data_IF_299261201667
#
_entry.id   IF_299261201667
#
_cell.length_a   1.000
_cell.length_b   1.000
_cell.length_c   1.000
_cell.angle_alpha   90.00
_cell.angle_beta   90.00
_cell.angle_gamma   90.00
#
_symmetry.space_group_name_H-M   'P 1'
#
loop_
_entity.id
_entity.type
_entity.pdbx_description
1 polymer ?
#
# COMPACT_ATOMS: atom_id res chain seq x y z
N UNK A 1 7.76 16.26 -14.00
CA UNK A 1 7.72 14.55 -14.32
C UNK A 1 7.46 15.10 -15.76
N UNK A 2 7.84 14.16 -16.86
CA UNK A 2 8.15 14.77 -18.27
C UNK A 2 8.86 13.70 -18.75
N UNK A 3 8.42 13.07 -20.12
CA UNK A 3 9.28 11.66 -20.88
C UNK A 3 9.87 12.29 -21.93
N UNK A 4 11.26 12.07 -22.20
CA UNK A 4 11.93 12.41 -23.38
C UNK A 4 11.29 12.10 -24.49
N UNK A 5 10.85 12.85 -25.31
CA UNK A 5 10.15 12.50 -26.98
C UNK A 5 8.71 11.87 -26.44
N UNK A 6 8.03 12.31 -25.68
CA UNK A 6 6.77 12.03 -25.57
C UNK A 6 5.69 13.65 -25.33
N UNK A 7 5.37 13.80 -26.31
CA UNK A 7 4.40 14.91 -25.68
C UNK A 7 3.49 15.01 -24.76
N UNK A 8 3.54 16.07 -24.14
CA UNK A 8 2.96 16.49 -22.52
C UNK A 8 1.61 15.69 -22.44
N UNK A 9 0.50 16.02 -23.66
CA UNK A 9 -0.49 15.41 -23.51
C UNK A 9 -0.70 14.16 -23.07
N UNK A 10 0.14 13.06 -23.75
CA UNK A 10 0.22 11.88 -23.58
C UNK A 10 0.76 11.53 -21.82
N UNK A 11 1.49 12.33 -21.49
CA UNK A 11 1.95 12.33 -20.14
C UNK A 11 0.85 12.48 -19.18
N UNK A 12 0.20 13.49 -19.23
CA UNK A 12 -1.27 14.09 -18.39
C UNK A 12 -2.07 12.88 -18.48
N UNK A 13 -2.32 12.23 -19.69
CA UNK A 13 -3.40 11.07 -20.23
C UNK A 13 -3.02 10.27 -19.27
N UNK A 14 -1.99 9.60 -19.05
CA UNK A 14 -1.33 8.48 -18.34
C UNK A 14 -1.58 8.96 -17.11
N UNK A 15 -1.17 9.77 -16.66
CA UNK A 15 -1.40 10.46 -14.84
C UNK A 15 -2.47 10.48 -14.57
N UNK A 16 -3.52 10.77 -15.27
CA UNK A 16 -4.94 11.00 -15.40
C UNK A 16 -5.98 9.27 -14.81
N UNK A 17 -5.28 8.82 -16.21
CA UNK A 17 -5.67 7.25 -15.97
C UNK A 17 -5.58 6.95 -14.41
N UNK A 18 -4.56 7.05 -14.56
CA UNK A 18 -3.43 6.30 -12.87
C UNK A 18 -4.46 6.97 -11.42
N UNK A 19 -4.94 8.43 -11.65
CA UNK A 19 -5.27 9.01 -10.62
C UNK A 19 -6.83 8.76 -10.50
N UNK A 20 -7.84 8.35 -11.85
CA UNK A 20 -8.72 8.09 -11.82
C UNK A 20 -8.75 6.40 -11.41
N UNK A 21 -7.73 5.61 -11.92
CA UNK A 21 -7.94 4.43 -11.28
C UNK A 21 -7.98 3.97 -9.90
N UNK A 22 -7.01 5.12 -8.92
CA UNK A 22 -7.15 4.89 -7.76
C UNK A 22 -8.27 5.38 -6.78
N UNK A 23 -8.45 6.28 -7.35
CA UNK A 23 -9.55 7.07 -6.66
C UNK A 23 -11.66 5.81 -7.16
N UNK A 24 -11.21 5.70 -8.10
CA UNK A 24 -12.62 4.69 -8.10
C UNK A 24 -13.03 3.55 -7.33
N UNK A 25 -11.75 2.75 -6.47
CA UNK A 25 -11.48 1.85 -5.42
C UNK A 25 -12.23 2.66 -4.04
N UNK A 26 -12.52 3.87 -4.15
CA UNK A 26 -12.99 4.47 -2.65
C UNK A 26 -11.84 4.04 -1.73
N UNK A 27 -10.36 3.13 -1.94
CA UNK A 27 -9.69 2.84 -1.00
C UNK A 27 -8.73 4.48 0.05
N UNK A 28 -9.13 4.76 1.25
CA UNK A 28 -8.44 5.42 2.05
C UNK A 28 -6.72 5.97 1.93
N UNK A 29 -6.29 4.70 1.29
CA UNK A 29 -4.58 4.54 0.53
C UNK A 29 -4.12 4.27 -0.46
N UNK A 30 -3.67 4.67 -1.29
CA UNK A 30 -3.42 4.35 -2.54
C UNK A 30 -1.61 3.23 -2.68
N UNK A 31 -2.02 2.74 -3.51
CA UNK A 31 -1.03 1.38 -3.57
C UNK A 31 0.12 1.71 -3.41
N UNK A 32 0.94 3.08 -4.06
CA UNK A 32 2.45 3.20 -3.37
C UNK A 32 2.41 3.72 -1.87
N UNK A 33 1.54 4.01 -1.45
CA UNK A 33 1.44 4.77 0.07
C UNK A 33 1.89 3.10 0.93
N UNK A 34 0.76 2.47 0.25
CA UNK A 34 0.54 0.91 1.18
C UNK A 34 1.99 0.42 1.30
N UNK A 35 3.18 0.35 0.01
CA UNK A 35 4.33 -0.10 0.24
C UNK A 35 5.02 0.19 1.58
N UNK A 36 4.64 1.49 1.94
CA UNK A 36 5.32 2.18 3.00
C UNK A 36 4.89 2.16 4.45
N UNK A 37 3.20 1.58 4.76
CA UNK A 37 2.47 1.77 6.03
C UNK A 37 2.34 0.10 6.12
N UNK A 38 2.95 -0.87 5.16
CA UNK A 38 2.97 -1.95 6.10
C UNK A 38 4.41 -1.85 6.80
N UNK A 39 5.43 -1.25 7.01
CA UNK A 39 6.37 -1.36 8.19
C UNK A 39 5.72 -0.09 9.36
N UNK A 40 5.23 0.59 9.42
CA UNK A 40 4.53 1.38 10.03
C UNK A 40 3.17 0.39 11.06
N UNK A 41 2.48 0.09 10.53
CA UNK A 41 1.59 -1.20 11.47
C UNK A 41 2.19 -2.38 11.53
N UNK A 42 3.41 -3.32 11.41
CA UNK A 42 4.21 -3.81 11.82
C UNK A 42 5.32 -3.42 13.15
N UNK A 43 5.37 -1.90 13.57
CA UNK A 43 5.77 -1.17 14.64
C UNK A 43 4.85 -0.71 15.78
N UNK A 44 3.76 -1.02 15.17
CA UNK A 44 2.64 -0.32 15.61
C UNK A 44 2.51 -1.26 16.68
N UNK A 45 1.55 -0.64 18.42
CA UNK A 45 0.87 -1.82 19.02
C UNK A 45 -0.15 -2.11 19.21
N UNK A 46 -0.99 -3.13 19.51
CA UNK A 46 -1.68 -3.72 18.69
C UNK A 46 -2.17 -4.50 16.72
N UNK A 47 -3.48 -3.51 16.99
CA UNK A 47 -4.00 -4.44 15.62
C UNK A 47 -4.48 -3.09 14.82
N UNK A 48 -3.32 -2.97 13.56
CA UNK A 48 -3.78 -1.80 12.79
C UNK A 48 -4.84 -3.01 10.83
N UNK A 49 -5.57 -1.94 10.68
CA UNK A 49 -6.53 -2.31 9.44
C UNK A 49 -6.41 -1.00 8.89
N UNK A 50 -5.93 -1.21 7.51
CA UNK A 50 -6.55 -0.12 6.35
C UNK A 50 -6.75 -1.03 4.74
N UNK A 51 -7.32 -0.34 4.05
CA UNK A 51 -7.69 -0.83 3.02
C UNK A 51 -6.67 0.41 1.89
N UNK A 52 -6.22 -0.58 0.97
CA UNK A 52 -5.19 -0.30 -0.20
C UNK A 52 -6.23 -0.17 -1.51
N UNK A 53 -5.86 0.50 -2.47
CA UNK A 53 -6.11 0.77 -3.71
C UNK A 53 -5.58 -0.92 -4.92
N UNK A 54 -4.49 -1.44 -5.00
CA UNK A 54 -4.37 -2.60 -5.06
C UNK A 54 -3.13 -2.74 -4.01
N UNK A 55 -2.93 -4.33 -4.45
CA UNK A 55 -1.86 -5.46 -3.93
C UNK A 55 -0.22 -5.52 -4.99
N UNK A 56 0.57 -3.90 -4.30
CA UNK A 56 1.72 -4.25 -5.06
C UNK A 56 2.76 -5.50 -4.57
N UNK A 57 3.57 -6.12 -5.28
CA UNK A 57 4.76 -6.93 -5.09
C UNK A 57 5.55 -6.08 -4.03
N UNK A 58 5.80 -5.39 -3.84
CA UNK A 58 6.49 -4.47 -3.14
C UNK A 58 5.80 -4.11 -1.76
N UNK A 59 4.58 -3.83 -1.39
CA UNK A 59 4.10 -4.13 -0.07
C UNK A 59 3.75 -5.89 0.44
N UNK A 60 3.67 -6.83 -0.98
CA UNK A 60 3.43 -8.03 -0.76
C UNK A 60 5.35 -8.55 0.06
N UNK A 61 5.78 -8.15 -0.44
CA UNK A 61 6.93 -8.51 0.11
C UNK A 61 7.87 -7.44 1.41
N UNK A 62 7.45 -6.50 1.31
CA UNK A 62 7.45 -5.61 2.47
C UNK A 62 7.02 -6.29 3.92
N UNK A 63 5.39 -6.81 3.91
CA UNK A 63 5.07 -7.45 4.65
C UNK A 63 5.55 -9.40 4.98
N UNK A 64 6.11 -9.63 4.03
CA UNK A 64 6.81 -11.21 4.47
C UNK A 64 7.85 -10.61 4.48
N UNK A 65 8.83 -9.85 4.54
CA UNK A 65 10.21 -9.20 5.43
C UNK A 65 9.89 -8.73 7.07
N UNK A 66 8.99 -8.22 7.11
CA UNK A 66 8.03 -7.48 8.59
C UNK A 66 7.68 -8.80 9.36
N UNK A 67 6.97 -9.84 8.43
CA UNK A 67 6.72 -11.29 9.52
C UNK A 67 8.07 -11.78 10.01
N UNK A 68 9.02 -11.93 8.76
CA UNK A 68 9.92 -12.79 9.23
C UNK A 68 11.41 -11.76 10.01
N UNK A 69 11.47 -10.68 9.80
CA UNK A 69 12.19 -9.77 10.78
C UNK A 69 11.98 -9.41 12.12
N UNK A 70 11.02 -8.66 12.20
CA UNK A 70 10.13 -8.37 13.24
C UNK A 70 9.36 -8.94 13.89
N UNK A 71 9.17 -10.07 13.60
CA UNK A 71 7.82 -11.07 13.80
C UNK A 71 6.41 -10.73 13.91
N UNK A 72 5.94 -9.10 13.30
CA UNK A 72 4.49 -9.10 13.04
C UNK A 72 4.01 -10.13 12.17
N UNK A 73 2.31 -10.12 12.30
CA UNK A 73 1.56 -10.77 11.21
C UNK A 73 1.04 -9.93 10.54
N UNK A 74 0.85 -10.50 9.36
CA UNK A 74 -0.13 -9.56 8.21
C UNK A 74 -1.14 -11.23 7.70
N UNK A 75 -2.23 -10.30 7.17
CA UNK A 75 -3.34 -10.70 6.40
C UNK A 75 -3.96 -9.49 5.77
N UNK A 76 -3.92 -10.56 4.47
CA UNK A 76 -3.66 -9.59 3.25
C UNK A 76 -5.10 -10.30 2.33
N UNK A 77 -6.17 -9.28 2.20
CA UNK A 77 -7.58 -9.67 1.97
C UNK A 77 -8.04 -8.98 0.45
N UNK A 78 -7.99 -9.33 -0.97
CA UNK A 78 -8.56 -9.07 -2.13
C UNK A 78 -9.97 -8.53 -1.78
N UNK A 79 -10.64 -7.48 -1.76
CA UNK A 79 -11.86 -6.85 -1.89
C UNK A 79 -12.65 -6.69 -3.51
N UNK A 80 -11.81 -7.30 -4.54
CA UNK A 80 -12.24 -6.81 -5.79
C UNK A 80 -12.08 -5.67 -5.87
N UNK A 81 -13.27 -5.12 -6.96
CA UNK A 81 -13.04 -3.09 -7.28
C UNK A 81 -12.97 -2.14 -5.82
N UNK A 82 -13.27 -2.98 -4.55
CA UNK A 82 -12.83 -1.92 -3.65
C UNK A 82 -11.41 -1.79 -2.78
N UNK A 83 -10.63 -2.76 -3.62
CA UNK A 83 -9.06 -2.74 -3.55
C UNK A 83 -8.91 -3.70 -2.30
N UNK A 84 -7.87 -3.97 -1.67
CA UNK A 84 -7.52 -4.29 -0.38
C UNK A 84 -6.69 -4.20 0.56
N UNK A 85 -7.63 -5.37 1.81
CA UNK A 85 -7.83 -4.91 2.84
C UNK A 85 -6.18 -5.77 3.72
N UNK A 86 -5.65 -4.60 4.45
CA UNK A 86 -4.42 -5.27 4.94
C UNK A 86 -5.05 -5.37 6.59
N UNK A 87 -4.56 -6.28 6.98
CA UNK A 87 -4.65 -6.89 8.59
C UNK A 87 -3.10 -6.99 9.02
N UNK A 88 -2.63 -5.51 10.47
CA UNK A 88 -1.67 -6.40 10.54
C UNK A 88 -1.59 -6.15 12.02
N UNK A 89 -1.22 -7.42 12.79
CA UNK A 89 -0.88 -7.29 14.42
C UNK A 89 0.88 -6.99 14.14
N UNK A 90 1.13 -6.06 14.99
CA UNK A 90 2.37 -5.23 15.46
C UNK A 90 3.01 -5.28 16.35
N UNK A 91 4.16 -5.17 16.13
CA UNK A 91 5.11 -5.98 17.15
C UNK A 91 5.44 -4.92 18.69
N UNK A 92 4.48 -3.73 18.78
CA UNK A 92 4.84 -2.71 19.87
C UNK A 92 5.67 -1.91 19.90
N UNK A 93 6.34 -1.39 19.01
CA UNK A 93 7.64 -1.00 19.20
C UNK A 93 7.68 0.05 20.20
N UNK A 94 8.26 0.34 21.45
CA UNK A 94 8.72 1.21 22.28
C UNK A 94 9.71 1.71 22.41
N UNK A 95 10.46 2.60 22.39
CA UNK A 95 11.41 2.78 23.30
C UNK A 95 11.38 3.50 24.55
N UNK A 96 12.26 2.52 25.20
CA UNK A 96 12.30 2.62 26.90
C UNK A 96 13.35 3.60 27.17
#
# INVERSE_FOLDING_TARGET
>A
LGERGVPAEKVAERAVEEAVRQLSTGAPVDSHLSDQLVIWTALADGTSRYRATELTSHAETAAYIAERVLGASFEIQQLGEKGVLFTCKGIGLSRR
#
